data_IF_988777568418
#
_entry.id   IF_988777568418
#
_cell.length_a   1.000
_cell.length_b   1.000
_cell.length_c   1.000
_cell.angle_alpha   90.00
_cell.angle_beta   90.00
_cell.angle_gamma   90.00
#
_symmetry.space_group_name_H-M   'P 1'
#
loop_
_entity.id
_entity.type
_entity.pdbx_description
1 polymer ?
#
# COMPACT_ATOMS: atom_id res chain seq x y z
N UNK A 1 -20.34 -8.08 -17.50
CA UNK A 1 -20.16 -7.41 -16.03
C UNK A 1 -20.19 -8.73 -15.25
N UNK A 2 -18.32 -9.48 -14.72
CA UNK A 2 -18.80 -10.96 -14.17
C UNK A 2 -18.63 -10.09 -12.65
N UNK A 3 -19.77 -10.42 -12.31
CA UNK A 3 -19.90 -10.44 -10.80
C UNK A 3 -19.11 -11.26 -10.35
N UNK A 4 -18.18 -11.30 -10.09
CA UNK A 4 -17.00 -12.59 -9.48
C UNK A 4 -16.91 -12.15 -7.82
N UNK A 5 -17.70 -13.25 -7.39
CA UNK A 5 -17.92 -13.25 -5.91
C UNK A 5 -17.03 -13.34 -4.84
N UNK A 6 -17.27 -11.82 -4.25
CA UNK A 6 -16.58 -11.77 -2.83
C UNK A 6 -16.46 -12.59 -1.92
N UNK A 7 -17.58 -13.58 -1.95
CA UNK A 7 -17.82 -14.92 -0.98
C UNK A 7 -16.35 -15.75 -1.37
N UNK A 8 -15.81 -16.05 -2.50
CA UNK A 8 -14.47 -16.57 -2.63
C UNK A 8 -13.49 -16.42 -1.89
N UNK A 9 -13.21 -15.02 -1.12
CA UNK A 9 -12.60 -14.54 -0.68
C UNK A 9 -12.71 -14.24 1.20
N UNK A 10 -13.94 -14.46 0.99
CA UNK A 10 -14.33 -14.67 3.07
C UNK A 10 -13.94 -16.00 3.08
N UNK A 11 -13.95 -17.32 2.56
CA UNK A 11 -13.83 -18.64 2.56
C UNK A 11 -11.92 -18.94 2.22
N UNK A 12 -11.44 -18.28 2.41
CA UNK A 12 -10.10 -18.06 2.54
C UNK A 12 -9.01 -18.12 3.86
N UNK A 13 -8.83 -19.52 4.39
CA UNK A 13 -8.10 -19.51 5.69
C UNK A 13 -6.78 -18.72 5.11
N UNK A 14 -6.85 -18.10 6.52
CA UNK A 14 -5.75 -17.32 6.79
C UNK A 14 -4.67 -17.74 7.17
N UNK A 15 -3.03 -17.55 6.99
CA UNK A 15 -1.70 -18.04 6.97
C UNK A 15 -1.30 -17.15 8.19
N UNK A 16 -2.01 -17.53 9.22
CA UNK A 16 -1.23 -17.20 10.71
C UNK A 16 0.38 -17.73 11.09
N UNK A 17 1.29 -16.80 10.00
CA UNK A 17 2.61 -17.23 10.72
C UNK A 17 2.94 -16.48 12.22
N UNK A 18 3.01 -17.47 13.10
CA UNK A 18 3.67 -17.24 14.67
C UNK A 18 5.14 -16.48 14.35
N UNK A 19 4.92 -14.84 14.61
CA UNK A 19 6.61 -14.25 14.82
C UNK A 19 6.57 -12.91 14.10
N UNK A 20 5.52 -12.46 13.32
CA UNK A 20 5.53 -11.31 12.72
C UNK A 20 3.89 -10.70 12.88
N UNK A 21 4.45 -9.00 12.79
CA UNK A 21 3.38 -8.24 13.43
C UNK A 21 2.00 -8.34 12.45
N UNK A 22 1.19 -8.86 12.43
CA UNK A 22 0.05 -8.68 11.15
C UNK A 22 -0.65 -8.10 11.94
N UNK A 23 -1.29 -7.15 10.96
CA UNK A 23 -2.66 -6.49 11.59
C UNK A 23 -4.02 -6.84 10.20
N UNK A 24 -5.17 -6.99 11.12
CA UNK A 24 -6.68 -6.68 9.69
C UNK A 24 -6.90 -5.41 9.56
N UNK A 25 -7.36 -4.93 8.41
CA UNK A 25 -8.04 -3.69 7.82
C UNK A 25 -9.11 -4.38 6.76
N UNK A 26 -10.22 -3.52 7.08
CA UNK A 26 -11.51 -3.39 6.58
C UNK A 26 -11.62 -2.61 5.17
N UNK A 27 -11.19 -2.63 4.03
CA UNK A 27 -11.71 -1.38 2.97
C UNK A 27 -13.16 -1.32 2.42
N UNK A 28 -14.23 -0.66 2.15
CA UNK A 28 -15.00 -0.04 1.61
C UNK A 28 -14.77 0.25 0.48
N UNK A 29 -15.22 -0.22 -0.69
CA UNK A 29 -14.80 0.14 -2.28
C UNK A 29 -15.92 0.59 -2.67
N UNK A 30 -15.89 1.80 -3.53
CA UNK A 30 -16.53 2.64 -4.05
C UNK A 30 -17.58 2.45 -4.57
N UNK A 31 -18.38 0.81 -5.12
CA UNK A 31 -18.96 0.11 -5.51
C UNK A 31 -19.80 -0.54 -4.72
N UNK A 32 -20.13 0.34 -3.47
CA UNK A 32 -20.25 -0.88 -1.72
C UNK A 32 -19.98 -1.90 -1.66
N UNK A 33 -19.22 -2.47 -2.25
CA UNK A 33 -18.99 -3.89 -1.45
C UNK A 33 -17.34 -3.34 -0.55
N UNK A 34 -17.27 -4.43 0.35
CA UNK A 34 -16.38 -4.56 1.58
C UNK A 34 -14.98 -5.64 1.45
N UNK A 35 -14.13 -5.59 1.93
CA UNK A 35 -13.02 -7.21 1.92
C UNK A 35 -12.30 -6.55 3.40
N UNK A 36 -11.96 -7.52 3.62
CA UNK A 36 -10.79 -7.70 4.78
C UNK A 36 -9.35 -8.44 4.38
N UNK A 37 -8.73 -7.43 4.61
CA UNK A 37 -7.25 -8.03 4.59
C UNK A 37 -6.42 -8.49 6.07
N UNK A 38 -5.38 -9.36 5.39
CA UNK A 38 -4.25 -9.52 6.66
C UNK A 38 -3.56 -8.70 6.02
N UNK A 39 -3.06 -7.84 6.77
CA UNK A 39 -1.77 -7.11 6.44
C UNK A 39 -0.54 -7.48 7.35
N UNK A 40 0.87 -7.38 6.35
CA UNK A 40 1.87 -7.42 7.31
C UNK A 40 3.46 -6.43 6.53
N UNK A 41 4.23 -6.34 7.85
CA UNK A 41 5.20 -5.19 7.25
C UNK A 41 5.58 -6.00 6.00
N UNK A 42 6.05 -5.20 5.31
CA UNK A 42 7.14 -5.64 3.24
C UNK A 42 8.28 -5.35 3.97
N UNK A 43 8.79 -6.41 3.40
CA UNK A 43 10.03 -5.96 2.97
C UNK A 43 10.70 -4.38 2.98
N UNK A 44 11.89 -4.28 3.84
CA UNK A 44 12.77 -2.50 3.75
C UNK A 44 12.82 -2.09 2.60
N UNK A 45 13.33 -3.36 1.43
CA UNK A 45 13.57 -2.96 -0.02
C UNK A 45 12.21 -2.14 -0.88
N UNK A 46 11.09 -2.79 -0.50
CA UNK A 46 9.36 -2.54 -0.94
C UNK A 46 9.75 -1.09 -0.71
N UNK A 47 9.36 -0.81 1.17
CA UNK A 47 9.23 0.42 1.70
C UNK A 47 10.09 1.13 1.16
N UNK A 48 11.15 1.20 0.65
CA UNK A 48 11.81 2.04 0.21
C UNK A 48 11.86 2.77 -1.24
N UNK A 49 11.75 1.47 -1.88
CA UNK A 49 10.88 1.49 -3.48
C UNK A 49 9.89 2.47 -3.85
N UNK A 50 8.68 2.10 -2.61
CA UNK A 50 7.56 3.36 -2.58
C UNK A 50 8.04 4.97 -2.34
N UNK A 51 8.75 5.03 -1.32
CA UNK A 51 9.11 6.47 -0.53
C UNK A 51 9.97 6.92 -1.66
N UNK A 52 11.09 6.70 -2.02
CA UNK A 52 11.92 7.12 -3.05
C UNK A 52 11.59 8.01 -4.03
N UNK A 53 12.41 9.34 -4.63
CA UNK A 53 12.16 9.98 -4.98
C UNK A 53 12.46 8.96 -6.84
N UNK A 54 11.90 9.57 -7.10
CA UNK A 54 12.03 9.11 -9.15
C UNK A 54 13.16 9.58 -9.41
N UNK A 55 14.10 8.77 -9.34
CA UNK A 55 15.62 8.97 -10.23
C UNK A 55 15.69 7.72 -11.30
N UNK A 56 15.60 7.84 -12.21
CA UNK A 56 15.81 6.93 -13.35
C UNK A 56 14.76 6.81 -14.84
N UNK A 57 15.37 6.00 -15.82
CA UNK A 57 14.96 6.03 -17.14
C UNK A 57 13.67 4.68 -16.89
N UNK A 58 13.49 4.47 -16.12
CA UNK A 58 12.06 3.27 -15.73
C UNK A 58 11.73 3.68 -15.02
N UNK A 59 10.63 4.69 -15.31
CA UNK A 59 9.90 4.96 -14.42
C UNK A 59 8.89 3.87 -14.21
N UNK A 60 8.81 3.51 -13.07
CA UNK A 60 7.23 2.84 -12.34
C UNK A 60 6.16 3.95 -12.32
N UNK A 61 5.37 3.51 -12.91
CA UNK A 61 4.08 4.80 -12.54
C UNK A 61 3.79 4.25 -10.93
N UNK A 62 2.56 5.54 -10.33
CA UNK A 62 2.29 5.84 -9.21
C UNK A 62 1.59 4.32 -9.18
N UNK A 63 0.25 3.95 -9.66
CA UNK A 63 -0.45 2.53 -10.15
C UNK A 63 0.83 1.72 -9.54
N UNK A 64 1.90 1.10 -10.41
CA UNK A 64 2.66 0.44 -10.13
C UNK A 64 3.65 0.03 -9.05
N UNK A 65 3.85 1.36 -8.12
CA UNK A 65 4.46 1.23 -7.10
C UNK A 65 3.29 0.83 -6.30
N UNK A 66 2.36 1.73 -6.20
CA UNK A 66 1.21 1.16 -5.07
C UNK A 66 0.62 -0.11 -5.27
N UNK A 67 0.47 -0.81 -6.38
CA UNK A 67 0.68 -2.49 -6.55
C UNK A 67 1.52 -2.92 -5.68
N UNK A 68 2.50 -2.67 -5.53
CA UNK A 68 3.90 -3.48 -5.75
C UNK A 68 3.77 -3.08 -3.71
N UNK A 69 3.63 -1.98 -3.22
CA UNK A 69 2.90 -2.14 -1.75
C UNK A 69 2.13 -2.78 -1.64
N UNK A 70 1.03 -2.51 -1.99
CA UNK A 70 -0.41 -3.73 -1.30
C UNK A 70 0.26 -5.12 -1.75
N UNK A 71 1.07 -5.61 -2.89
CA UNK A 71 0.88 -7.12 -3.37
C UNK A 71 1.76 -7.59 -1.86
N UNK A 72 2.67 -6.97 -1.87
CA UNK A 72 3.85 -7.54 -0.78
C UNK A 72 3.75 -7.20 0.64
N UNK A 73 2.50 -6.81 1.09
CA UNK A 73 1.87 -5.92 2.53
C UNK A 73 0.71 -6.66 2.93
N UNK A 74 -0.47 -7.42 1.49
CA UNK A 74 -1.49 -8.12 1.81
C UNK A 74 -0.96 -9.59 1.94
N UNK A 75 -1.34 -10.07 2.54
CA UNK A 75 -1.02 -11.63 2.70
C UNK A 75 -2.39 -12.72 2.31
N UNK A 76 -3.38 -11.66 3.09
CA UNK A 76 -5.01 -12.27 2.79
C UNK A 76 -5.85 -11.38 2.22
N UNK A 77 -6.34 -11.64 1.52
CA UNK A 77 -6.62 -12.49 -0.29
C UNK A 77 -5.73 -12.22 -0.84
N UNK A 78 -5.39 -13.31 -1.68
CA UNK A 78 -4.15 -12.28 -2.47
C UNK A 78 -4.40 -11.72 -3.45
N UNK A 79 -3.64 -10.00 -4.02
CA UNK A 79 -3.94 -8.79 -4.56
C UNK A 79 -3.06 -9.23 -5.92
N UNK A 80 -3.61 -10.04 -6.77
CA UNK A 80 -3.27 -9.88 -8.40
C UNK A 80 -3.18 -8.66 -9.11
N UNK A 81 -2.44 -8.40 -10.10
CA UNK A 81 -2.54 -7.53 -11.12
C UNK A 81 -3.67 -7.27 -12.26
N UNK A 82 -4.50 -8.29 -12.30
CA UNK A 82 -5.54 -8.71 -12.72
C UNK A 82 -6.57 -7.28 -11.60
N UNK A 83 -6.67 -8.31 -10.45
CA UNK A 83 -7.44 -7.66 -9.93
C UNK A 83 -7.46 -6.46 -9.54
N UNK A 84 -5.42 -5.71 -9.33
CA UNK A 84 -5.81 -4.07 -9.05
C UNK A 84 -5.99 -3.50 -10.29
N UNK A 85 -5.94 -4.30 -11.64
CA UNK A 85 -6.54 -2.72 -12.72
C UNK A 85 -7.83 -3.21 -12.75
N UNK A 86 -8.74 -3.88 -12.15
CA UNK A 86 -9.98 -3.99 -12.27
C UNK A 86 -10.51 -3.09 -11.38
N UNK A 87 -9.85 -2.89 -10.31
CA UNK A 87 -10.04 -1.30 -8.89
C UNK A 87 -10.22 -0.29 -10.04
N UNK A 88 -11.04 0.29 -9.37
CA UNK A 88 -11.11 1.98 -9.85
C UNK A 88 -9.68 2.85 -8.91
N UNK A 89 -9.44 4.03 -9.88
CA UNK A 89 -8.27 4.44 -9.20
C UNK A 89 -8.46 5.55 -8.12
N UNK A 90 -9.56 5.53 -7.48
CA UNK A 90 -9.56 6.04 -6.27
C UNK A 90 -9.61 4.94 -5.03
N UNK A 91 -9.83 3.86 -5.70
CA UNK A 91 -9.93 2.64 -4.59
C UNK A 91 -8.43 1.95 -4.70
N UNK A 92 -7.74 1.78 -5.62
CA UNK A 92 -6.24 1.74 -5.90
C UNK A 92 -5.63 2.54 -4.55
N UNK A 93 -5.75 4.16 -4.74
CA UNK A 93 -5.66 4.84 -3.57
C UNK A 93 -5.66 4.53 -2.26
N UNK A 94 -6.97 4.49 -1.98
CA UNK A 94 -7.91 4.36 -0.69
C UNK A 94 -7.01 2.77 -0.23
N UNK A 95 -6.95 2.38 -0.71
CA UNK A 95 -7.04 0.67 -0.21
C UNK A 95 -5.27 0.74 -0.05
N UNK A 96 -4.06 1.69 -0.53
CA UNK A 96 -2.82 1.74 -0.27
C UNK A 96 -2.53 2.30 1.04
N UNK A 97 -3.46 3.69 1.00
CA UNK A 97 -3.44 4.30 2.01
C UNK A 97 -3.93 3.39 3.66
N UNK A 98 -5.13 3.03 3.52
CA UNK A 98 -5.63 1.90 4.71
C UNK A 98 -4.19 1.11 4.78
N UNK A 99 -3.58 0.16 4.08
CA UNK A 99 -2.10 -0.41 4.45
C UNK A 99 -1.10 0.29 4.87
N UNK A 100 -1.03 1.15 3.90
CA UNK A 100 0.03 2.47 4.77
C UNK A 100 0.15 2.62 6.33
N UNK A 101 -1.11 2.92 6.72
CA UNK A 101 -1.62 3.52 8.02
C UNK A 101 -1.25 2.21 8.77
N UNK A 102 -1.88 0.75 8.22
CA UNK A 102 -1.55 -0.66 9.15
C UNK A 102 -0.45 -0.69 9.24
N UNK A 103 0.63 -0.58 8.11
CA UNK A 103 2.19 -0.84 8.49
C UNK A 103 3.06 0.25 8.85
N UNK A 104 2.36 1.39 9.81
CA UNK A 104 2.58 2.83 10.01
C UNK A 104 3.77 3.01 9.29
N UNK A 105 3.73 3.22 7.89
CA UNK A 105 4.52 4.02 6.86
C UNK A 105 3.83 5.29 6.09
N UNK A 106 3.11 5.94 6.92
CA UNK A 106 2.40 6.98 6.97
C UNK A 106 3.16 7.94 7.79
N UNK A 107 3.90 7.24 9.16
CA UNK A 107 4.62 8.07 10.27
C UNK A 107 5.94 8.11 9.90
N UNK A 108 6.45 7.57 8.37
CA UNK A 108 7.76 7.20 7.69
C UNK A 108 7.49 8.29 6.77
N UNK A 109 6.53 8.68 5.78
CA UNK A 109 6.25 9.42 5.22
C UNK A 109 5.82 10.99 5.59
N UNK A 110 5.33 10.99 6.75
CA UNK A 110 5.27 12.46 7.22
C UNK A 110 6.68 13.13 7.91
N UNK A 111 7.65 11.98 8.77
CA UNK A 111 8.84 12.48 9.01
C UNK A 111 9.72 12.79 8.14
N UNK A 112 9.38 12.08 6.94
CA UNK A 112 10.35 12.62 5.94
C UNK A 112 9.91 14.09 5.52
N UNK A 113 8.76 14.49 5.29
CA UNK A 113 8.10 15.82 4.97
C UNK A 113 8.66 16.40 5.95
N UNK A 114 8.45 16.41 7.22
CA UNK A 114 8.60 17.51 8.40
C UNK A 114 10.17 17.80 8.03
N UNK A 115 11.25 16.95 7.90
CA UNK A 115 12.52 16.65 7.96
C UNK A 115 13.20 17.70 6.44
N UNK A 116 12.33 18.19 5.49
CA UNK A 116 12.56 18.79 4.45
C UNK A 116 11.89 20.13 4.95
N UNK A 117 11.49 20.43 5.74
CA UNK A 117 10.99 21.39 6.22
C UNK A 117 12.10 22.55 7.37
N UNK A 118 13.21 21.80 7.60
CA UNK A 118 14.66 21.67 8.59
C UNK A 118 15.52 22.07 7.80
N UNK A 119 15.70 22.51 6.33
CA UNK A 119 17.00 23.34 5.78
C UNK A 119 17.53 24.75 6.73
N UNK A 120 18.23 25.09 7.30
CA UNK A 120 18.97 26.20 7.91
C UNK A 120 18.78 26.92 6.51
N UNK A 121 18.00 28.20 7.02
CA UNK A 121 18.14 29.27 6.16
C UNK A 121 19.48 29.74 5.34
N UNK A 122 20.60 29.15 6.07
CA UNK A 122 21.67 29.58 6.14
C UNK A 122 22.96 29.73 4.88
N UNK A 123 21.78 28.86 4.04
CA UNK A 123 23.04 28.99 2.56
C UNK A 123 22.06 29.01 1.03
N UNK A 124 21.57 30.87 1.60
CA UNK A 124 21.53 31.78 0.51
C UNK A 124 22.71 32.56 0.21
N UNK A 125 23.26 32.39 -0.75
CA UNK A 125 24.40 33.05 -1.09
C UNK A 125 24.31 35.04 -1.43
N UNK A 126 24.53 35.70 -0.77
CA UNK A 126 24.36 37.36 -1.32
C UNK A 126 24.42 37.53 -2.54
#
# INVERSE_FOLDING_TARGET
MTDRDITEYEEQEWPIEEGETQSEIEYEFLNGGSMKYLVQDPETETIMSFIAPQMGEEEKTQSERQFELNRDSIVAPELTMERWRDLRTADQIGLTNEVSEAIGLDRVLGNAVDSRDHLPDELLPE
#
